data_IF_220196386896
#
_entry.id   IF_220196386896
#
_cell.length_a   1.000
_cell.length_b   1.000
_cell.length_c   1.000
_cell.angle_alpha   90.00
_cell.angle_beta   90.00
_cell.angle_gamma   90.00
#
_symmetry.space_group_name_H-M   'P 1'
#
loop_
_entity.id
_entity.type
_entity.pdbx_description
1 polymer ?
#
# COMPACT_ATOMS: atom_id res chain seq x y z
N UNK A 1 59.43 -31.13 4.37
CA UNK A 1 58.41 -31.23 4.42
C UNK A 1 57.60 -30.91 5.51
N UNK A 2 57.68 -31.56 7.15
CA UNK A 2 57.31 -31.13 7.87
C UNK A 2 57.06 -29.76 8.50
N UNK A 3 58.17 -29.34 8.47
CA UNK A 3 58.19 -27.45 8.97
C UNK A 3 57.39 -26.73 7.60
N UNK A 4 57.13 -27.00 6.52
CA UNK A 4 55.98 -26.06 5.96
C UNK A 4 54.80 -26.48 5.86
N UNK A 5 53.90 -28.04 6.51
CA UNK A 5 52.61 -28.47 7.34
C UNK A 5 52.39 -27.70 8.18
N UNK A 6 53.50 -27.44 9.08
CA UNK A 6 53.21 -26.96 10.41
C UNK A 6 53.29 -25.05 10.16
N UNK A 7 53.54 -24.47 9.10
CA UNK A 7 53.32 -23.08 8.66
C UNK A 7 51.82 -23.36 8.22
N UNK A 8 51.19 -23.74 7.79
CA UNK A 8 50.35 -24.30 6.47
C UNK A 8 49.08 -24.01 7.65
N UNK A 9 49.42 -24.85 8.86
CA UNK A 9 48.48 -25.15 9.75
C UNK A 9 47.85 -24.34 10.62
N UNK A 10 49.42 -23.52 11.24
CA UNK A 10 48.82 -22.36 11.86
C UNK A 10 48.15 -20.97 10.95
N UNK A 11 48.83 -20.72 9.81
CA UNK A 11 47.84 -19.79 8.54
C UNK A 11 46.55 -20.03 8.60
N UNK A 12 45.99 -21.41 8.07
CA UNK A 12 44.70 -21.52 8.31
C UNK A 12 44.19 -21.36 9.60
N UNK A 13 44.73 -21.94 10.58
CA UNK A 13 44.16 -21.68 11.75
C UNK A 13 44.12 -20.14 12.70
N UNK A 14 45.09 -19.00 12.20
CA UNK A 14 44.74 -18.08 12.22
C UNK A 14 43.74 -17.24 11.22
N UNK A 15 43.62 -17.71 9.46
CA UNK A 15 42.68 -17.48 8.99
C UNK A 15 41.23 -17.42 9.25
N UNK A 16 41.05 -19.15 10.25
CA UNK A 16 39.86 -19.41 10.75
C UNK A 16 39.15 -18.32 11.74
N UNK A 17 40.01 -17.62 12.91
CA UNK A 17 40.43 -16.74 13.91
C UNK A 17 39.62 -15.76 13.56
N UNK A 18 40.58 -15.31 12.31
CA UNK A 18 40.31 -14.11 11.57
C UNK A 18 39.06 -13.62 10.96
N UNK A 19 38.09 -14.79 10.70
CA UNK A 19 36.98 -14.56 9.84
C UNK A 19 35.99 -14.32 11.44
N UNK A 20 36.21 -12.74 11.54
CA UNK A 20 35.39 -11.98 12.11
C UNK A 20 34.20 -11.86 11.14
N UNK A 21 33.44 -12.46 11.29
CA UNK A 21 31.91 -12.40 10.59
C UNK A 21 31.50 -10.86 11.31
N UNK A 22 31.55 -10.31 10.76
CA UNK A 22 31.61 -8.38 11.91
C UNK A 22 30.34 -8.61 12.26
N UNK A 23 29.85 -9.08 13.41
CA UNK A 23 28.43 -8.80 13.78
C UNK A 23 28.03 -7.82 14.49
N UNK A 24 26.75 -7.04 14.04
CA UNK A 24 26.32 -5.64 14.41
C UNK A 24 25.75 -6.16 16.00
N UNK A 25 26.05 -5.68 16.90
CA UNK A 25 25.51 -5.14 18.08
C UNK A 25 24.41 -4.66 18.31
N UNK A 26 23.31 -5.05 18.76
CA UNK A 26 21.70 -4.80 18.47
C UNK A 26 21.21 -4.27 19.52
N UNK A 27 20.66 -2.89 20.10
CA UNK A 27 19.79 -3.17 21.18
C UNK A 27 18.79 -2.55 21.09
N UNK A 28 17.71 -3.10 21.54
CA UNK A 28 15.81 -2.60 20.94
C UNK A 28 15.93 -1.48 21.84
N UNK A 29 15.37 -0.24 21.43
CA UNK A 29 15.47 1.08 22.05
C UNK A 29 13.51 1.29 21.92
N UNK A 30 12.67 0.64 21.15
CA UNK A 30 11.68 0.26 20.92
C UNK A 30 10.68 -0.69 20.23
N UNK A 31 9.63 -0.97 20.66
CA UNK A 31 8.85 -2.17 20.06
C UNK A 31 7.65 -1.95 19.96
N UNK A 32 6.63 -1.08 19.37
CA UNK A 32 5.58 -0.49 19.36
C UNK A 32 4.55 -0.64 18.39
N UNK A 33 3.88 -1.58 17.59
CA UNK A 33 3.49 -1.55 16.28
C UNK A 33 2.48 -0.46 15.65
N UNK A 34 1.72 0.43 17.42
CA UNK A 34 0.69 1.55 16.97
C UNK A 34 1.26 2.46 16.74
N UNK A 35 2.67 2.60 16.54
CA UNK A 35 3.04 4.08 16.11
C UNK A 35 3.31 4.11 14.63
N UNK A 36 3.21 2.89 13.64
CA UNK A 36 3.18 2.95 12.43
C UNK A 36 1.95 3.70 11.57
N UNK A 37 0.76 3.13 12.19
CA UNK A 37 -0.52 3.90 12.07
C UNK A 37 -1.60 4.65 13.07
N UNK A 38 -0.84 5.85 14.33
CA UNK A 38 -1.01 6.21 15.09
C UNK A 38 -1.96 7.25 14.22
N UNK A 39 -1.77 8.06 13.09
CA UNK A 39 -2.27 8.96 12.13
C UNK A 39 -1.17 9.05 10.88
N UNK A 40 -2.45 9.10 10.07
CA UNK A 40 -1.80 9.51 8.88
C UNK A 40 -2.33 9.80 8.01
N UNK A 41 -1.83 11.12 7.00
CA UNK A 41 -2.89 11.44 5.19
C UNK A 41 -1.41 11.11 4.29
N UNK A 42 -2.70 10.37 3.06
CA UNK A 42 -1.61 9.79 1.74
C UNK A 42 -2.29 10.75 1.01
N UNK A 43 -1.36 11.64 0.38
CA UNK A 43 -1.62 11.85 -0.71
C UNK A 43 -1.14 11.19 -2.38
N UNK A 44 -2.30 10.51 -3.07
CA UNK A 44 -1.81 9.50 -4.04
C UNK A 44 -1.69 10.65 -4.81
N UNK A 45 -0.63 10.03 -6.09
CA UNK A 45 -0.14 10.99 -7.09
C UNK A 45 -0.13 10.36 -8.18
N UNK A 46 -0.45 8.64 -8.35
CA UNK A 46 -0.38 8.21 -9.38
C UNK A 46 -1.67 7.30 -8.99
N UNK A 47 -2.61 7.25 -8.78
CA UNK A 47 -3.61 6.50 -8.78
C UNK A 47 -4.52 6.08 -10.00
N UNK A 48 -4.52 4.68 -10.89
CA UNK A 48 -4.83 4.55 -11.67
C UNK A 48 -6.80 4.10 -11.52
N UNK A 49 -7.30 4.57 -12.42
CA UNK A 49 -8.60 3.26 -12.08
C UNK A 49 -8.73 2.76 -13.74
N UNK A 50 -9.23 1.65 -13.81
CA UNK A 50 -9.54 0.92 -14.99
C UNK A 50 -10.88 0.04 -15.18
N UNK A 51 -12.34 0.72 -15.39
CA UNK A 51 -13.05 -0.26 -15.50
C UNK A 51 -12.91 -0.35 -17.01
N UNK A 52 -12.86 -2.21 -17.01
CA UNK A 52 -12.45 -3.18 -17.60
C UNK A 52 -13.70 -3.31 -18.80
N UNK A 53 -14.94 -3.57 -18.15
CA UNK A 53 -16.17 -3.62 -18.97
C UNK A 53 -16.34 -2.71 -19.76
N UNK A 54 -16.29 -1.46 -19.16
CA UNK A 54 -16.37 -0.18 -19.83
C UNK A 54 -15.54 1.18 -20.30
N UNK A 55 -14.39 0.25 -20.30
CA UNK A 55 -13.29 0.95 -20.76
C UNK A 55 -12.77 2.74 -20.50
N UNK A 56 -13.46 2.88 -19.28
CA UNK A 56 -13.19 3.99 -19.08
C UNK A 56 -11.95 4.19 -17.95
N UNK A 57 -10.76 4.40 -18.31
CA UNK A 57 -9.25 4.80 -17.60
C UNK A 57 -9.45 5.99 -16.87
N UNK A 58 -9.10 6.55 -15.86
CA UNK A 58 -8.85 7.38 -15.30
C UNK A 58 -7.59 7.11 -14.26
N UNK A 59 -6.28 8.56 -14.62
CA UNK A 59 -5.77 8.45 -13.53
C UNK A 59 -5.97 10.23 -12.32
N UNK A 60 -5.90 9.43 -11.59
CA UNK A 60 -6.42 10.68 -10.15
C UNK A 60 -5.11 11.08 -9.33
N UNK A 61 -5.43 12.54 -9.00
CA UNK A 61 -4.85 12.69 -7.44
C UNK A 61 -5.91 12.21 -6.33
N UNK A 62 -5.36 12.43 -5.16
CA UNK A 62 -6.00 11.54 -4.11
C UNK A 62 -5.44 11.81 -3.03
N UNK A 63 -6.06 11.20 -2.15
CA UNK A 63 -5.71 11.60 -0.69
C UNK A 63 -6.65 10.45 0.22
N UNK A 64 -5.88 9.89 1.05
CA UNK A 64 -6.43 8.67 2.13
C UNK A 64 -6.31 9.10 3.14
N UNK A 65 -6.95 9.18 4.69
CA UNK A 65 -6.57 9.75 5.69
C UNK A 65 -7.12 8.46 6.08
N UNK A 66 -6.28 8.00 7.28
CA UNK A 66 -6.45 7.24 8.62
C UNK A 66 -6.30 7.82 10.00
N UNK A 67 -7.29 7.85 10.61
CA UNK A 67 -7.33 8.63 12.19
C UNK A 67 -8.22 7.80 13.34
N UNK A 68 -7.32 7.22 14.28
CA UNK A 68 -7.92 6.36 15.49
C UNK A 68 -8.06 7.24 15.77
N UNK A 69 -9.83 6.94 16.69
CA UNK A 69 -10.63 7.99 17.28
C UNK A 69 -10.13 7.06 18.65
N UNK A 70 -10.26 6.07 18.73
CA UNK A 70 -10.44 5.22 20.20
C UNK A 70 -9.33 3.79 19.82
N UNK A 71 -9.11 2.97 20.88
CA UNK A 71 -8.76 1.51 20.71
C UNK A 71 -8.97 0.59 19.55
N UNK A 72 -10.30 1.15 19.86
CA UNK A 72 -11.39 0.29 18.58
C UNK A 72 -11.66 0.80 17.18
N UNK A 73 -12.22 2.14 17.72
CA UNK A 73 -12.62 2.86 16.10
C UNK A 73 -11.74 3.62 15.67
N UNK A 74 -11.47 3.77 13.83
CA UNK A 74 -10.97 4.16 13.53
C UNK A 74 -11.82 4.84 12.54
N UNK A 75 -11.41 6.43 11.83
CA UNK A 75 -11.73 6.72 11.02
C UNK A 75 -10.81 6.74 9.77
N UNK A 76 -11.59 6.33 7.98
CA UNK A 76 -10.65 5.74 7.12
C UNK A 76 -11.75 6.23 6.17
N UNK A 77 -11.53 7.44 5.36
CA UNK A 77 -11.14 8.39 4.47
C UNK A 77 -10.66 8.35 3.47
N UNK A 78 -11.07 8.01 1.89
CA UNK A 78 -10.91 8.62 0.68
C UNK A 78 -11.08 9.63 -0.17
N UNK A 79 -10.42 10.00 -0.79
CA UNK A 79 -10.67 11.22 -1.83
C UNK A 79 -9.76 10.93 -3.28
N UNK A 80 -10.38 10.62 -4.55
CA UNK A 80 -10.24 10.55 -5.54
C UNK A 80 -10.60 11.80 -6.47
N UNK A 81 -9.64 12.49 -7.31
CA UNK A 81 -10.17 13.54 -8.16
C UNK A 81 -8.91 13.26 -9.41
N UNK A 82 -9.78 12.74 -10.76
CA UNK A 82 -9.42 12.93 -12.21
C UNK A 82 -8.63 13.72 -12.40
N UNK A 83 -7.40 13.74 -12.56
CA UNK A 83 -7.05 14.78 -13.90
C UNK A 83 -6.67 14.56 -14.57
N UNK A 84 -6.61 13.67 -15.39
CA UNK A 84 -6.44 12.93 -16.93
C UNK A 84 -7.92 11.33 -17.14
N UNK A 85 -8.35 11.55 -17.91
CA UNK A 85 -9.33 10.72 -18.18
C UNK A 85 -9.97 10.46 -19.76
N UNK A 86 -9.85 9.32 -19.94
CA UNK A 86 -9.63 8.74 -21.12
C UNK A 86 -11.15 8.48 -21.71
N UNK A 87 -11.52 9.54 -22.55
CA UNK A 87 -13.27 9.59 -22.94
C UNK A 87 -13.69 11.24 -22.46
N UNK A 88 -14.90 11.87 -23.32
CA UNK A 88 -15.39 12.51 -23.40
C UNK A 88 -16.70 12.15 -22.05
N UNK A 89 -16.24 12.88 -20.73
CA UNK A 89 -17.01 13.11 -19.54
C UNK A 89 -16.74 13.63 -18.69
N UNK A 90 -17.53 14.46 -18.11
CA UNK A 90 -17.82 15.53 -17.01
C UNK A 90 -16.23 15.55 -15.49
N UNK A 91 -16.24 16.15 -14.78
CA UNK A 91 -15.13 15.74 -13.80
C UNK A 91 -15.76 14.74 -12.98
N UNK A 92 -15.07 13.50 -12.82
CA UNK A 92 -15.12 12.49 -11.98
C UNK A 92 -14.46 13.16 -10.18
N UNK A 93 -15.59 12.38 -9.64
CA UNK A 93 -15.23 12.77 -8.32
C UNK A 93 -15.27 11.13 -7.72
N UNK A 94 -14.62 10.81 -6.48
CA UNK A 94 -14.89 9.36 -5.40
C UNK A 94 -14.49 10.18 -4.26
N UNK A 95 -15.53 9.80 -3.22
CA UNK A 95 -15.34 10.17 -2.06
C UNK A 95 -15.86 9.41 -1.30
N UNK A 96 -15.23 8.43 -0.24
CA UNK A 96 -15.65 7.35 0.80
C UNK A 96 -14.98 7.62 2.47
N UNK A 97 -16.22 8.62 2.74
CA UNK A 97 -15.69 8.48 3.88
C UNK A 97 -15.99 7.40 4.89
N UNK A 98 -15.32 6.63 5.77
CA UNK A 98 -16.12 5.43 6.26
C UNK A 98 -15.37 5.09 7.72
N UNK A 99 -15.39 4.19 8.57
CA UNK A 99 -14.88 3.84 9.69
C UNK A 99 -14.55 2.21 9.64
N UNK A 100 -13.45 2.04 10.07
CA UNK A 100 -13.20 0.47 11.00
C UNK A 100 -13.02 0.31 12.07
N UNK A 101 -14.20 -0.51 12.84
CA UNK A 101 -13.98 -0.76 14.08
C UNK A 101 -13.67 -2.65 14.21
N UNK A 102 -12.28 -2.25 14.89
CA UNK A 102 -11.69 -3.04 15.35
C UNK A 102 -12.42 -4.31 16.16
N UNK A 103 -12.49 -5.45 16.06
CA UNK A 103 -13.48 -6.64 16.45
C UNK A 103 -12.42 -7.41 17.81
N UNK A 104 -11.22 -8.02 16.54
CA UNK A 104 -9.47 -8.98 17.34
C UNK A 104 -8.89 -8.19 16.78
N UNK A 105 -7.87 -8.53 18.15
CA UNK A 105 -6.83 -7.57 17.95
C UNK A 105 -5.74 -9.12 18.26
N UNK A 106 -4.63 -9.51 17.79
CA UNK A 106 -3.61 -10.67 17.85
C UNK A 106 -2.28 -9.72 17.93
N UNK A 107 -1.45 -10.26 19.09
CA UNK A 107 0.02 -9.64 19.02
C UNK A 107 0.72 -11.52 18.43
N UNK A 108 1.92 -11.34 17.49
CA UNK A 108 2.57 -12.41 17.07
C UNK A 108 4.32 -11.67 17.79
N UNK A 109 5.38 -12.62 18.04
CA UNK A 109 6.48 -12.07 17.67
C UNK A 109 7.01 -12.06 16.52
N UNK A 110 7.87 -11.59 15.74
CA UNK A 110 8.28 -11.95 14.51
C UNK A 110 9.42 -11.59 13.86
N UNK A 111 10.25 -11.42 12.90
CA UNK A 111 11.32 -11.09 12.54
C UNK A 111 10.93 -9.49 11.54
N UNK A 112 11.27 -8.11 12.02
CA UNK A 112 11.20 -7.01 11.25
C UNK A 112 12.27 -6.31 10.55
N UNK A 113 12.11 -6.40 9.22
CA UNK A 113 13.29 -5.92 8.77
C UNK A 113 13.67 -4.82 8.72
N UNK A 114 14.87 -4.43 9.36
CA UNK A 114 15.51 -3.25 9.26
C UNK A 114 16.49 -2.79 8.26
N UNK A 115 16.73 -1.93 7.49
CA UNK A 115 17.19 -1.69 6.89
C UNK A 115 18.48 -1.07 7.47
N UNK A 116 19.87 -1.12 6.74
CA UNK A 116 21.29 -0.05 7.37
C UNK A 116 21.84 0.34 6.48
N UNK A 117 21.86 -0.15 5.13
CA UNK A 117 21.86 0.29 4.14
C UNK A 117 21.46 0.22 2.69
N UNK A 118 20.63 1.39 1.98
CA UNK A 118 20.71 1.02 0.64
C UNK A 118 21.15 2.08 -0.11
N UNK A 119 21.62 1.16 -1.42
CA UNK A 119 22.41 1.80 -2.72
C UNK A 119 21.57 1.64 -3.72
N UNK A 120 20.94 2.62 -4.52
CA UNK A 120 20.42 2.65 -5.91
C UNK A 120 21.29 2.55 -6.73
N UNK A 121 21.07 1.98 -7.79
CA UNK A 121 21.59 1.96 -8.70
C UNK A 121 23.31 0.90 -8.46
N UNK A 122 23.16 0.37 -7.56
CA UNK A 122 24.77 0.00 -7.48
C UNK A 122 25.70 -1.08 -8.15
N UNK A 123 24.50 -1.85 -8.75
CA UNK A 123 25.18 -2.23 -9.98
C UNK A 123 24.06 -2.33 -11.20
N UNK A 124 25.21 -2.84 -12.74
CA UNK A 124 23.80 -2.52 -13.95
C UNK A 124 24.35 -4.05 -14.40
N UNK A 125 22.99 -4.98 -15.43
CA UNK A 125 23.63 -6.19 -16.39
C UNK A 125 22.66 -5.66 -17.17
N UNK A 126 23.24 -6.19 -18.44
CA UNK A 126 22.51 -6.08 -19.68
C UNK A 126 22.06 -7.54 -20.44
N UNK A 127 20.94 -7.68 -20.28
CA UNK A 127 20.05 -8.99 -21.02
C UNK A 127 18.95 -8.40 -22.10
N UNK A 128 20.03 -9.49 -23.60
CA UNK A 128 18.62 -9.15 -24.55
C UNK A 128 19.20 -7.70 -24.84
N UNK A 129 19.49 -6.80 -24.43
CA UNK A 129 19.97 -5.63 -25.06
C UNK A 129 18.91 -4.24 -24.62
N UNK A 130 18.56 -5.17 -23.17
CA UNK A 130 18.03 -3.98 -21.93
C UNK A 130 18.88 -4.15 -20.88
N UNK A 131 19.62 -2.86 -20.25
CA UNK A 131 20.30 -2.71 -19.07
C UNK A 131 19.36 -2.74 -17.69
N UNK A 132 19.57 -3.80 -16.93
CA UNK A 132 18.49 -3.56 -15.48
C UNK A 132 19.66 -3.03 -14.45
N UNK A 133 19.05 -1.82 -13.33
CA UNK A 133 19.65 -1.57 -12.46
C UNK A 133 19.81 -2.36 -11.30
N UNK A 134 20.25 -2.85 -10.46
CA UNK A 134 20.47 -3.48 -8.99
C UNK A 134 20.77 -2.83 -8.09
N UNK A 135 19.74 -2.66 -7.33
CA UNK A 135 19.21 -1.97 -5.97
C UNK A 135 20.02 -2.99 -5.22
N UNK A 136 21.02 -2.86 -4.20
CA UNK A 136 21.27 -3.11 -3.02
C UNK A 136 21.12 -2.54 -1.74
N UNK A 137 20.58 -3.43 -1.05
CA UNK A 137 20.10 -3.20 0.28
C UNK A 137 20.67 -3.95 1.42
N UNK A 138 21.33 -3.61 2.44
CA UNK A 138 21.63 -4.33 3.80
C UNK A 138 20.52 -4.00 4.55
N UNK A 139 19.91 -5.68 5.35
CA UNK A 139 18.96 -5.99 5.98
C UNK A 139 19.38 -6.56 7.29
N UNK A 140 18.76 -6.02 8.34
CA UNK A 140 19.14 -6.60 10.11
C UNK A 140 17.51 -6.92 9.93
N UNK A 141 17.11 -8.67 10.24
CA UNK A 141 16.08 -9.07 11.15
C UNK A 141 16.32 -8.77 12.49
N UNK A 142 15.23 -8.11 12.94
CA UNK A 142 15.32 -7.91 14.08
C UNK A 142 13.86 -8.38 14.39
N UNK A 143 13.75 -9.67 15.96
CA UNK A 143 12.67 -9.99 16.43
C UNK A 143 12.03 -8.61 17.09
N UNK A 144 10.67 -8.57 16.60
CA UNK A 144 9.71 -7.65 17.01
C UNK A 144 8.25 -7.71 17.03
N UNK A 145 7.32 -6.78 17.63
CA UNK A 145 6.30 -7.50 17.64
C UNK A 145 5.13 -6.85 16.51
N UNK A 146 4.35 -8.47 16.16
CA UNK A 146 3.45 -7.79 14.79
C UNK A 146 2.21 -7.39 15.50
N UNK A 147 1.18 -6.49 15.30
CA UNK A 147 -0.28 -6.56 15.91
C UNK A 147 -1.05 -6.89 14.74
N UNK A 148 -2.01 -7.73 14.70
CA UNK A 148 -2.67 -8.05 13.36
C UNK A 148 -4.14 -7.96 14.10
N UNK A 149 -4.51 -6.89 13.51
CA UNK A 149 -6.53 -6.08 13.67
C UNK A 149 -7.14 -6.42 12.50
N UNK A 150 -8.64 -7.15 12.99
CA UNK A 150 -9.51 -7.55 12.67
C UNK A 150 -10.89 -6.90 12.75
N UNK A 151 -11.71 -6.41 11.80
CA UNK A 151 -12.47 -5.93 12.12
C UNK A 151 -13.53 -5.60 11.21
N UNK A 152 -14.95 -5.47 11.52
CA UNK A 152 -15.61 -4.47 10.33
C UNK A 152 -15.47 -2.95 10.23
N UNK A 153 -15.74 -2.90 8.45
CA UNK A 153 -15.22 -1.73 7.76
C UNK A 153 -16.95 -0.79 7.83
N UNK A 154 -16.89 0.20 7.38
CA UNK A 154 -18.46 0.44 6.71
C UNK A 154 -18.47 2.32 6.84
N UNK A 155 -18.75 2.73 5.37
CA UNK A 155 -19.04 3.69 5.19
C UNK A 155 -19.64 4.54 4.37
N UNK A 156 -20.19 5.73 3.76
CA UNK A 156 -21.00 6.03 2.81
C UNK A 156 -19.80 6.47 0.83
N UNK A 157 -20.19 5.46 0.39
CA UNK A 157 -19.58 5.80 -1.32
C UNK A 157 -19.98 6.72 -2.04
N UNK A 158 -19.53 7.80 -2.44
CA UNK A 158 -19.93 8.29 -3.83
C UNK A 158 -19.38 8.53 -5.16
N UNK A 159 -19.32 8.36 -6.06
CA UNK A 159 -18.50 8.31 -7.57
C UNK A 159 -19.21 8.89 -8.32
N UNK A 160 -18.90 10.14 -8.80
CA UNK A 160 -19.25 10.56 -10.28
C UNK A 160 -18.46 10.27 -11.19
N UNK A 161 -18.51 9.88 -12.30
CA UNK A 161 -17.93 9.75 -13.67
C UNK A 161 -18.22 9.08 -15.32
N UNK A 162 -17.93 9.06 -15.71
CA UNK A 162 -18.23 8.58 -17.28
C UNK A 162 -18.35 6.90 -17.41
N UNK A 163 -19.59 6.65 -17.96
CA UNK A 163 -19.87 5.14 -18.19
C UNK A 163 -20.18 5.30 -19.94
N UNK A 164 -19.91 4.38 -20.40
CA UNK A 164 -20.52 3.62 -21.89
C UNK A 164 -21.64 2.51 -21.97
N UNK A 165 -22.23 2.85 -22.60
CA UNK A 165 -23.25 2.00 -23.09
C UNK A 165 -22.65 0.55 -23.91
N UNK A 166 -23.22 -0.38 -24.44
CA UNK A 166 -22.27 -1.68 -25.19
C UNK A 166 -22.21 -1.53 -26.95
N UNK A 167 -22.43 0.09 -27.04
CA UNK A 167 -22.13 0.73 -28.61
C UNK A 167 -20.54 0.90 -28.47
N UNK A 168 -19.29 0.03 -28.91
CA UNK A 168 -17.99 0.42 -29.65
C UNK A 168 -17.75 1.92 -29.65
N UNK A 169 -17.39 3.03 -29.27
CA UNK A 169 -16.97 4.22 -30.28
C UNK A 169 -16.23 4.91 -28.92
N UNK A 170 -15.06 5.39 -29.27
CA UNK A 170 -14.42 6.11 -28.09
C UNK A 170 -14.55 7.56 -28.07
N UNK A 171 -15.24 8.14 -28.90
CA UNK A 171 -15.74 9.39 -29.27
C UNK A 171 -17.62 9.27 -28.45
N UNK A 172 -17.95 8.13 -28.27
CA UNK A 172 -19.30 7.92 -27.80
C UNK A 172 -19.73 7.83 -26.50
N UNK A 173 -18.78 8.22 -25.83
CA UNK A 173 -18.74 8.39 -24.21
C UNK A 173 -19.63 9.34 -24.06
N UNK A 174 -21.02 9.42 -23.66
CA UNK A 174 -21.74 10.12 -23.98
C UNK A 174 -22.59 10.78 -22.48
N UNK A 175 -22.17 10.06 -21.29
CA UNK A 175 -22.99 10.50 -20.44
C UNK A 175 -22.27 9.98 -18.79
N UNK A 176 -22.28 11.35 -18.29
CA UNK A 176 -22.01 11.21 -16.90
C UNK A 176 -23.18 9.97 -15.95
N UNK A 177 -22.64 9.32 -15.01
CA UNK A 177 -23.52 8.30 -14.05
C UNK A 177 -22.90 9.50 -12.51
N UNK A 178 -23.65 9.06 -11.51
CA UNK A 178 -23.55 8.76 -10.41
C UNK A 178 -24.24 8.10 -9.51
N UNK A 179 -22.86 7.04 -8.69
CA UNK A 179 -23.20 6.38 -7.53
C UNK A 179 -23.02 6.77 -6.12
N UNK A 180 -24.19 6.07 -5.51
CA UNK A 180 -24.17 7.15 -3.86
C UNK A 180 -24.64 6.36 -3.10
N UNK A 181 -24.30 5.84 -2.01
CA UNK A 181 -24.69 4.30 -1.27
C UNK A 181 -23.47 4.76 -0.29
N UNK A 182 -23.73 2.98 0.24
CA UNK A 182 -23.21 2.60 1.25
C UNK A 182 -22.00 1.58 1.08
N UNK A 183 -21.56 1.27 2.09
CA UNK A 183 -20.79 -0.08 1.73
C UNK A 183 -20.43 -0.60 3.05
N UNK A 184 -20.33 -1.72 3.38
CA UNK A 184 -19.92 -2.83 4.71
C UNK A 184 -19.16 -3.58 4.31
N UNK A 185 -17.81 -4.12 4.77
CA UNK A 185 -16.90 -4.88 4.88
C UNK A 185 -16.23 -5.55 5.88
N UNK A 186 -15.08 -6.04 5.71
CA UNK A 186 -14.11 -6.60 6.22
C UNK A 186 -12.94 -6.00 6.40
N UNK A 187 -12.19 -5.75 7.41
CA UNK A 187 -10.62 -5.38 7.36
C UNK A 187 -9.86 -6.28 8.33
N UNK A 188 -8.71 -6.78 7.78
CA UNK A 188 -7.69 -7.03 8.14
C UNK A 188 -5.95 -5.95 7.99
N UNK A 189 -5.74 -5.21 9.47
CA UNK A 189 -4.76 -4.45 9.02
C UNK A 189 -3.73 -5.05 10.17
N UNK A 190 -2.17 -5.38 9.41
CA UNK A 190 -0.88 -6.19 10.48
C UNK A 190 -0.01 -4.74 10.33
N UNK A 191 0.48 -4.55 11.56
CA UNK A 191 1.26 -4.03 11.37
C UNK A 191 2.75 -4.07 12.75
N UNK A 192 3.94 -3.34 12.55
CA UNK A 192 4.94 -3.58 13.49
C UNK A 192 6.01 -2.35 13.35
N UNK A 193 6.51 -2.48 14.51
CA UNK A 193 7.72 -0.86 14.37
C UNK A 193 8.73 -1.56 15.11
N UNK A 194 10.11 -1.42 14.92
CA UNK A 194 10.62 -1.71 15.88
C UNK A 194 12.04 -0.62 15.80
N UNK A 195 12.44 0.23 16.88
CA UNK A 195 13.82 1.45 16.83
C UNK A 195 14.95 0.60 17.32
N UNK A 196 15.91 0.51 17.12
CA UNK A 196 16.99 -0.16 17.43
C UNK A 196 17.98 0.35 17.56
N UNK A 197 19.12 0.68 18.38
CA UNK A 197 20.72 1.03 18.65
C UNK A 197 21.32 0.07 17.79
N UNK A 198 22.01 0.26 16.46
CA UNK A 198 22.94 -0.33 15.90
C UNK A 198 24.82 0.29 16.27
N UNK A 199 25.71 -0.44 16.51
CA UNK A 199 27.08 -1.13 16.73
C UNK A 199 27.84 -1.62 15.95
N UNK A 200 28.71 -1.52 15.49
CA UNK A 200 29.42 -2.19 14.89
C UNK A 200 29.81 -2.08 13.35
N UNK A 201 30.85 -2.65 12.32
CA UNK A 201 31.29 -2.46 10.98
C UNK A 201 31.01 -0.85 10.51
N UNK A 202 31.37 0.02 11.51
CA UNK A 202 31.78 1.37 11.26
C UNK A 202 30.28 2.40 11.69
N UNK A 203 29.25 1.44 11.87
CA UNK A 203 28.02 2.27 12.79
C UNK A 203 28.43 1.94 14.18
N UNK A 204 28.38 3.73 14.93
CA UNK A 204 28.67 3.81 15.96
C UNK A 204 27.18 4.16 17.18
N UNK A 205 26.68 3.58 17.54
CA UNK A 205 25.01 3.95 18.31
C UNK A 205 24.37 4.34 17.49
N UNK A 206 23.90 4.30 15.98
CA UNK A 206 23.79 4.54 14.77
C UNK A 206 21.96 4.22 15.47
N UNK A 207 20.86 4.80 15.10
CA UNK A 207 19.43 4.76 15.32
C UNK A 207 19.05 4.01 14.28
N UNK A 208 18.37 3.14 13.59
CA UNK A 208 17.74 2.52 12.83
C UNK A 208 16.28 2.11 13.29
N UNK A 209 15.15 2.11 12.22
CA UNK A 209 13.79 1.64 12.89
C UNK A 209 13.13 1.33 11.75
N UNK A 210 12.98 -0.20 11.50
CA UNK A 210 12.31 -1.31 10.89
C UNK A 210 10.73 -0.95 10.93
N UNK A 211 9.90 -0.36 10.17
CA UNK A 211 8.51 -0.68 10.21
C UNK A 211 7.36 -0.87 9.05
N UNK A 212 6.24 -1.04 9.08
CA UNK A 212 5.16 -1.13 8.22
C UNK A 212 4.00 -1.37 8.70
N UNK A 213 3.32 -1.81 7.34
CA UNK A 213 1.73 -2.05 7.58
C UNK A 213 1.40 -2.72 6.49
N UNK A 214 -0.05 -3.43 6.63
CA UNK A 214 -0.61 -3.71 5.37
C UNK A 214 -1.61 -3.82 5.98
N UNK A 215 -2.78 -3.42 5.45
CA UNK A 215 -4.47 -3.27 5.32
C UNK A 215 -4.81 -3.88 3.85
N UNK A 216 -6.44 -5.13 4.49
CA UNK A 216 -6.52 -5.68 3.49
C UNK A 216 -7.86 -5.90 3.93
N UNK A 217 -8.50 -5.86 2.80
CA UNK A 217 -10.62 -5.39 3.02
C UNK A 217 -10.92 -5.78 2.17
N UNK A 218 -12.04 -6.50 2.28
CA UNK A 218 -13.35 -6.97 1.46
C UNK A 218 -14.79 -5.86 2.02
N UNK A 219 -15.27 -5.53 0.76
CA UNK A 219 -16.52 -4.71 1.33
C UNK A 219 -17.52 -5.19 -0.02
N UNK A 220 -18.62 -5.32 0.29
CA UNK A 220 -20.08 -5.38 0.01
C UNK A 220 -20.48 -4.18 -0.16
N UNK A 221 -20.94 -3.54 -1.40
CA UNK A 221 -21.18 -1.75 -2.07
C UNK A 221 -22.91 -2.44 -2.52
N UNK A 222 -23.95 -1.30 -1.34
CA UNK A 222 -25.16 -0.76 -2.10
C UNK A 222 -24.99 0.43 -2.36
N UNK A 223 -25.06 0.61 -3.95
CA UNK A 223 -24.56 1.95 -4.97
C UNK A 223 -25.99 2.20 -5.76
N UNK A 224 -26.75 2.58 -5.36
CA UNK A 224 -28.15 2.91 -6.19
C UNK A 224 -27.50 3.69 -7.04
N UNK A 225 -28.14 3.46 -8.46
CA UNK A 225 -27.59 4.81 -9.44
C UNK A 225 -28.89 6.11 -8.94
N UNK A 226 -28.38 7.07 -8.84
CA UNK A 226 -28.82 8.19 -8.48
C UNK A 226 -29.53 9.03 -9.31
N UNK A 227 -28.01 8.99 -10.46
CA UNK A 227 -28.31 9.96 -11.88
C UNK A 227 -27.64 9.37 -12.66
N UNK A 228 -28.43 9.60 -14.07
CA UNK A 228 -28.16 9.16 -15.64
C UNK A 228 -28.28 10.05 -16.31
N UNK A 229 -27.20 11.04 -16.94
CA UNK A 229 -27.38 12.45 -17.57
C UNK A 229 -28.03 11.92 -19.03
N UNK A 230 -28.32 10.86 -19.73
CA UNK A 230 -29.15 10.46 -20.87
C UNK A 230 -29.72 8.91 -20.46
N UNK A 231 -30.64 8.86 -20.12
CA UNK A 231 -31.72 7.65 -19.64
C UNK A 231 -32.24 7.07 -20.85
N UNK A 232 -31.72 7.37 -22.14
CA UNK A 232 -32.36 6.47 -23.27
C UNK A 232 -31.08 5.51 -23.70
N UNK A 233 -29.94 5.79 -22.88
CA UNK A 233 -29.13 4.89 -23.58
C UNK A 233 -28.28 3.54 -22.45
N UNK A 234 -29.69 3.05 -21.18
CA UNK A 234 -29.50 2.16 -21.01
C UNK A 234 -30.73 1.16 -21.27
N UNK A 235 -30.70 -0.12 -21.00
CA UNK A 235 -31.51 -0.92 -21.34
C UNK A 235 -32.14 -1.10 -19.73
N UNK A 236 -33.19 -1.38 -19.48
CA UNK A 236 -34.43 -1.28 -18.32
C UNK A 236 -33.59 -2.45 -17.19
N UNK A 237 -32.78 -3.48 -17.75
CA UNK A 237 -32.17 -4.25 -17.06
C UNK A 237 -31.21 -3.76 -16.26
N UNK A 238 -30.14 -2.92 -16.58
CA UNK A 238 -28.89 -2.30 -16.66
C UNK A 238 -29.17 -0.93 -15.08
N UNK A 239 -30.52 -0.55 -15.71
CA UNK A 239 -30.83 0.60 -14.23
C UNK A 239 -30.82 0.05 -12.95
N UNK A 240 -31.37 -1.37 -12.59
CA UNK A 240 -31.37 -2.06 -11.93
C UNK A 240 -30.42 -2.47 -11.07
N UNK A 241 -29.01 -2.48 -11.64
CA UNK A 241 -27.88 -2.40 -10.76
C UNK A 241 -27.86 -1.88 -9.24
N UNK A 242 -27.74 -2.23 -8.48
CA UNK A 242 -27.41 -1.65 -6.51
C UNK A 242 -26.52 -2.42 -6.14
N UNK A 243 -26.11 -3.25 -6.88
CA UNK A 243 -24.71 -4.65 -5.92
C UNK A 243 -23.49 -4.68 -6.45
N UNK A 244 -22.67 -3.87 -5.55
CA UNK A 244 -21.13 -4.19 -6.07
C UNK A 244 -20.49 -4.73 -4.61
N UNK A 245 -18.82 -5.15 -5.09
CA UNK A 245 -18.44 -5.69 -4.51
C UNK A 245 -16.82 -5.37 -4.57
N UNK A 246 -16.15 -4.93 -3.57
CA UNK A 246 -14.53 -4.95 -4.09
C UNK A 246 -13.81 -5.23 -2.85
N UNK A 247 -12.45 -5.62 -3.82
CA UNK A 247 -11.40 -6.48 -2.60
C UNK A 247 -10.13 -5.02 -2.22
N UNK A 248 -9.25 -5.03 -1.69
CA UNK A 248 -7.91 -3.99 -1.74
C UNK A 248 -7.43 -4.26 -0.68
N UNK A 249 -6.23 -3.75 -0.98
CA UNK A 249 -4.88 -3.46 -0.19
C UNK A 249 -4.01 -2.40 -0.27
N UNK A 250 -3.62 -1.93 1.00
CA UNK A 250 -2.72 -0.86 0.97
C UNK A 250 -1.65 -1.56 1.81
N UNK A 251 -0.29 -1.28 1.47
CA UNK A 251 0.73 -1.69 1.82
C UNK A 251 2.17 -0.04 2.03
N UNK A 252 2.72 -0.19 3.11
CA UNK A 252 3.89 0.85 3.34
C UNK A 252 4.72 -0.18 3.69
N UNK A 253 6.34 -0.42 3.17
CA UNK A 253 7.08 -1.39 3.86
C UNK A 253 8.54 -0.03 3.88
N UNK A 254 8.64 0.44 5.12
CA UNK A 254 9.10 1.44 5.18
C UNK A 254 10.50 1.23 6.47
N UNK A 255 11.76 1.01 5.30
CA UNK A 255 12.67 1.93 6.18
C UNK A 255 12.66 3.21 6.97
N UNK A 256 11.94 3.72 8.54
CA UNK A 256 11.53 4.99 8.52
C UNK A 256 13.07 6.09 8.36
N UNK A 257 14.23 5.56 7.73
CA UNK A 257 15.49 6.31 7.78
C UNK A 257 16.10 7.02 6.35
N UNK A 258 14.83 5.90 5.20
CA UNK A 258 14.50 6.82 4.27
C UNK A 258 13.88 8.23 3.97
N UNK A 259 14.12 9.42 3.72
CA UNK A 259 13.25 10.56 3.91
C UNK A 259 12.15 10.11 2.80
N UNK A 260 12.08 9.80 1.62
CA UNK A 260 11.50 9.23 -0.05
C UNK A 260 10.89 8.08 0.40
N UNK A 261 11.53 6.71 0.22
CA UNK A 261 10.67 5.63 0.09
C UNK A 261 10.24 5.19 1.16
N UNK A 262 10.77 5.83 2.38
CA UNK A 262 9.87 5.44 3.82
C UNK A 262 8.36 6.13 4.02
N UNK A 263 8.15 6.99 2.78
CA UNK A 263 6.53 7.41 2.99
C UNK A 263 5.60 6.98 2.51
N UNK A 264 6.14 6.01 0.71
CA UNK A 264 5.65 5.35 0.09
C UNK A 264 4.66 4.36 0.64
N UNK A 265 3.62 4.81 0.01
CA UNK A 265 2.13 3.60 0.55
C UNK A 265 1.34 3.30 -0.84
N UNK A 266 1.58 2.17 -1.31
CA UNK A 266 1.14 1.55 -2.55
C UNK A 266 -0.54 0.94 -2.00
N UNK A 267 -1.25 1.14 -3.01
CA UNK A 267 -2.68 1.08 -2.74
C UNK A 267 -2.73 -0.42 -4.09
N UNK A 268 -3.52 -0.80 -4.31
CA UNK A 268 -4.59 -1.67 -5.07
C UNK A 268 -6.13 -2.05 -5.07
N UNK A 269 -7.06 -1.90 -5.63
CA UNK A 269 -8.13 -2.34 -5.49
C UNK A 269 -8.81 -3.16 -6.77
N UNK A 270 -9.58 -4.24 -6.58
CA UNK A 270 -10.31 -4.62 -7.44
C UNK A 270 -11.80 -4.97 -6.73
N UNK A 271 -12.94 -4.58 -8.03
CA UNK A 271 -14.04 -4.77 -7.92
C UNK A 271 -14.95 -4.95 -8.83
N UNK A 272 -16.36 -5.46 -8.39
CA UNK A 272 -17.29 -5.00 -9.26
C UNK A 272 -18.32 -3.69 -8.71
N UNK A 273 -18.82 -2.55 -9.74
CA UNK A 273 -19.51 -1.33 -9.34
C UNK A 273 -21.06 -1.62 -10.18
N UNK A 274 -21.71 -1.41 -9.81
CA UNK A 274 -23.32 -0.65 -10.61
C UNK A 274 -22.47 -0.29 -11.65
N UNK A 275 -23.20 -0.20 -13.03
CA UNK A 275 -23.28 0.40 -14.16
C UNK A 275 -21.61 0.61 -14.97
N UNK A 276 -20.91 0.34 -13.77
CA UNK A 276 -19.29 0.15 -14.01
C UNK A 276 -18.44 -0.53 -13.94
N UNK A 277 -19.38 -1.86 -14.11
CA UNK A 277 -18.70 -3.32 -14.65
C UNK A 277 -17.75 -3.82 -13.47
N UNK A 278 -16.42 -4.57 -13.69
CA UNK A 278 -15.71 -4.96 -13.21
C UNK A 278 -14.27 -3.65 -13.40
N UNK A 279 -13.48 -3.40 -12.00
CA UNK A 279 -12.43 -2.55 -12.25
C UNK A 279 -11.08 -3.37 -11.28
N UNK A 280 -10.41 -2.20 -12.34
CA UNK A 280 -9.00 -2.57 -11.18
C UNK A 280 -8.18 -0.83 -11.23
N UNK A 281 -8.25 -0.79 -9.88
CA UNK A 281 -7.08 0.43 -9.45
C UNK A 281 -6.03 0.28 -8.86
N UNK A 282 -4.99 1.31 -8.91
CA UNK A 282 -3.98 1.00 -8.36
C UNK A 282 -3.62 2.28 -8.06
N UNK A 283 -2.53 2.09 -7.12
CA UNK A 283 -2.29 3.46 -6.70
C UNK A 283 -0.85 3.61 -5.96
N UNK A 284 0.18 5.01 -6.15
CA UNK A 284 1.71 5.36 -5.17
C UNK A 284 1.07 6.52 -4.59
N UNK A 285 1.24 6.77 -3.22
CA UNK A 285 0.92 7.66 -2.51
C UNK A 285 1.94 8.14 -1.62
N UNK A 286 1.99 9.01 -1.14
CA UNK A 286 3.28 9.73 0.09
C UNK A 286 2.49 10.16 0.91
N UNK A 287 3.15 9.59 2.12
CA UNK A 287 2.21 10.20 3.60
C UNK A 287 2.87 11.35 3.87
N UNK A 288 2.07 12.46 4.20
CA UNK A 288 2.77 13.99 3.77
C UNK A 288 2.53 14.62 5.39
N UNK A 289 1.81 13.69 6.35
CA UNK A 289 1.02 14.14 8.35
C UNK A 289 1.95 12.54 8.52
N UNK A 290 2.32 12.30 9.48
CA UNK A 290 2.59 11.35 10.32
C UNK A 290 2.85 12.11 11.76
N UNK A 291 2.05 11.86 12.78
CA UNK A 291 2.61 12.07 14.33
C UNK A 291 2.70 10.37 15.15
#
# INVERSE_FOLDING_TARGET
>A
MKKFAYLSLCVLAFGLNCSIAQTYQTQMLQDDPTQVLDRFVVVDVLATDIDIDFQSSNVYFGGSAYWPITEKLVVDAHMKLPYFQFGNGGFGITLEPGVYFKLITKNKTDDVPVVLESTIYADSYTKNGVTYNVDTYKFLNATGTYTDSYGARGGLYFRQGPFTSDDFNLEDIKTGSTLAGVYIGFQKVTQAFVELLVSGNGLTNEKFIGAGFTKMYFDVMILPVTNIADERVLDANERDGTFGFRAGFQWNKNPYDTPLFGRIVYSAEIGIRPLMGFYLSGGVGFKVFQD
#
